data_IF_898087423381
#
_entry.id   IF_898087423381
#
_cell.length_a   1.000
_cell.length_b   1.000
_cell.length_c   1.000
_cell.angle_alpha   90.00
_cell.angle_beta   90.00
_cell.angle_gamma   90.00
#
_symmetry.space_group_name_H-M   'P 1'
#
loop_
_entity.id
_entity.type
_entity.pdbx_description
1 polymer ?
#
# COMPACT_ATOMS: atom_id res chain seq x y z
N UNK A 1 -14.54 2.86 -0.01
CA UNK A 1 -13.20 2.55 -1.32
C UNK A 1 -14.13 3.47 -2.55
N UNK A 2 -15.59 3.42 -2.90
CA UNK A 2 -15.44 4.53 -3.91
C UNK A 2 -15.48 6.22 -3.83
N UNK A 3 -15.46 6.48 -2.59
CA UNK A 3 -15.30 7.90 -2.21
C UNK A 3 -13.87 7.97 -2.41
N UNK A 4 -13.21 7.27 -1.78
CA UNK A 4 -11.93 7.50 -2.41
C UNK A 4 -11.17 7.54 -3.71
N UNK A 5 -11.86 7.41 -4.25
CA UNK A 5 -11.50 6.90 -6.27
C UNK A 5 -12.58 8.13 -6.38
N UNK A 6 -13.36 8.50 -6.36
CA UNK A 6 -13.97 9.55 -6.70
C UNK A 6 -13.37 11.03 -6.06
N UNK A 7 -13.11 11.31 -4.62
CA UNK A 7 -12.46 12.07 -4.13
C UNK A 7 -11.29 12.50 -4.58
N UNK A 8 -10.25 11.89 -5.10
CA UNK A 8 -8.77 11.76 -5.97
C UNK A 8 -9.69 12.84 -7.28
N UNK A 9 -10.56 12.79 -7.59
CA UNK A 9 -11.16 13.63 -8.74
C UNK A 9 -10.81 15.16 -8.46
N UNK A 10 -11.17 15.90 -7.04
CA UNK A 10 -11.10 17.29 -6.91
C UNK A 10 -9.50 17.70 -6.72
N UNK A 11 -8.53 16.36 -6.29
CA UNK A 11 -6.89 16.91 -6.42
C UNK A 11 -6.69 16.91 -7.85
N UNK A 12 -7.53 16.08 -9.00
CA UNK A 12 -6.69 16.28 -10.10
C UNK A 12 -7.44 17.26 -10.60
N UNK A 13 -8.81 17.73 -10.38
CA UNK A 13 -9.41 19.32 -11.01
C UNK A 13 -8.24 20.34 -10.26
N UNK A 14 -8.32 20.44 -8.88
CA UNK A 14 -7.76 21.34 -8.48
C UNK A 14 -5.76 21.53 -9.07
N UNK A 15 -5.48 20.26 -9.41
CA UNK A 15 -3.74 19.98 -9.95
C UNK A 15 -3.67 20.87 -11.16
N UNK A 16 -4.85 20.72 -12.20
CA UNK A 16 -4.84 20.80 -13.68
C UNK A 16 -5.14 22.24 -13.74
N UNK A 17 -6.22 22.87 -12.84
CA UNK A 17 -6.41 24.22 -12.33
C UNK A 17 -5.18 25.75 -12.07
N UNK A 18 -4.57 24.61 -11.36
CA UNK A 18 -3.23 25.22 -10.38
C UNK A 18 -2.25 25.27 -11.75
N UNK A 19 -2.32 24.09 -12.90
CA UNK A 19 -1.71 24.07 -13.94
C UNK A 19 -1.68 25.32 -14.90
N UNK A 20 -2.61 25.28 -15.10
CA UNK A 20 -3.00 26.57 -16.28
C UNK A 20 -3.11 27.41 -15.87
N UNK A 21 -3.40 28.06 -14.37
CA UNK A 21 -3.30 29.34 -14.32
C UNK A 21 -1.72 29.65 -13.52
N UNK A 22 -0.79 29.00 -13.92
CA UNK A 22 0.48 28.66 -13.44
C UNK A 22 0.38 29.32 -12.34
N UNK A 23 -0.70 29.18 -11.11
CA UNK A 23 -0.14 29.05 -9.61
C UNK A 23 -0.47 27.46 -9.43
N UNK A 24 0.69 26.83 -9.26
CA UNK A 24 0.79 26.14 -8.63
C UNK A 24 2.08 25.88 -7.99
N UNK A 25 1.70 26.81 -6.11
CA UNK A 25 2.61 26.67 -5.40
C UNK A 25 2.82 26.26 -4.01
N UNK A 26 2.76 26.99 -3.08
CA UNK A 26 2.78 26.48 -1.67
C UNK A 26 1.09 27.29 -1.22
N UNK A 27 0.97 27.87 -1.86
CA UNK A 27 -0.33 28.16 -1.39
C UNK A 27 -1.59 27.37 -2.03
N UNK A 28 -1.51 27.02 -3.29
CA UNK A 28 -1.93 25.35 -3.94
C UNK A 28 -2.25 24.79 -2.96
N UNK A 29 -0.74 24.11 -2.37
CA UNK A 29 -0.54 22.79 -1.82
C UNK A 29 -1.13 22.88 -0.46
N UNK A 30 -1.66 24.32 -0.19
CA UNK A 30 -1.87 24.65 1.50
C UNK A 30 -3.63 23.97 1.40
N UNK A 31 -4.02 24.44 0.44
CA UNK A 31 -5.20 24.15 -0.17
C UNK A 31 -5.93 22.48 -0.04
N UNK A 32 -4.88 22.33 -1.37
CA UNK A 32 -4.91 20.63 -1.58
C UNK A 32 -4.79 19.96 -0.62
N UNK A 33 -4.39 20.19 0.63
CA UNK A 33 -3.68 19.22 1.61
C UNK A 33 -4.96 18.27 2.28
N UNK A 34 -6.34 19.19 2.63
CA UNK A 34 -7.20 18.47 3.19
C UNK A 34 -7.81 17.98 1.96
N UNK A 35 -7.65 18.22 0.72
CA UNK A 35 -8.42 17.36 -0.31
C UNK A 35 -7.48 16.19 -0.92
N UNK A 36 -6.15 16.14 -0.45
CA UNK A 36 -5.49 14.76 -0.99
C UNK A 36 -5.87 13.82 0.52
N UNK A 37 -5.56 14.48 1.78
CA UNK A 37 -5.38 13.09 2.84
C UNK A 37 -7.00 12.78 3.02
N UNK A 38 -8.13 13.62 2.94
CA UNK A 38 -9.62 13.38 2.71
C UNK A 38 -9.87 11.58 1.64
N UNK A 39 -9.76 11.70 0.74
CA UNK A 39 -10.02 10.87 -0.04
C UNK A 39 -8.84 9.65 0.28
N UNK A 40 -7.70 9.76 0.51
CA UNK A 40 -6.43 8.80 1.46
C UNK A 40 -6.86 8.30 2.41
N UNK A 41 -7.37 8.66 3.55
CA UNK A 41 -8.29 8.78 4.34
C UNK A 41 -9.56 7.18 4.42
N UNK A 42 -10.48 7.74 3.44
CA UNK A 42 -11.76 6.52 2.95
C UNK A 42 -11.17 6.06 2.41
N UNK A 43 -10.28 5.45 1.29
CA UNK A 43 -9.70 4.74 0.76
C UNK A 43 -8.96 3.85 1.38
N UNK A 44 -8.35 4.24 2.21
CA UNK A 44 -7.71 3.25 3.31
C UNK A 44 -8.54 2.34 4.40
N UNK A 45 -9.87 3.22 4.87
CA UNK A 45 -10.67 2.60 5.57
C UNK A 45 -11.43 1.50 4.52
N UNK A 46 -11.62 2.12 2.79
CA UNK A 46 -12.48 1.45 2.16
C UNK A 46 -11.55 -0.04 2.16
N UNK A 47 -10.39 -0.22 2.45
CA UNK A 47 -9.26 -1.15 1.74
C UNK A 47 -9.39 -2.28 2.84
N UNK A 48 -9.06 -1.66 4.25
CA UNK A 48 -9.33 -2.43 5.67
C UNK A 48 -10.79 -2.87 6.18
N UNK A 49 -12.20 -2.51 5.47
CA UNK A 49 -12.87 -3.31 5.23
C UNK A 49 -13.62 -4.29 4.37
N UNK A 50 -12.78 -4.33 2.96
CA UNK A 50 -12.91 -4.90 2.46
C UNK A 50 -12.20 -6.28 2.44
N UNK A 51 -10.74 -5.62 3.43
CA UNK A 51 -9.92 -6.87 4.00
C UNK A 51 -10.60 -7.74 4.81
N UNK A 52 -11.50 -6.91 6.09
CA UNK A 52 -12.41 -7.80 6.66
C UNK A 52 -13.18 -8.86 5.78
N UNK A 53 -13.74 -8.28 5.47
CA UNK A 53 -15.00 -8.86 4.63
C UNK A 53 -14.51 -10.08 4.21
N UNK A 54 -13.36 -10.34 3.05
CA UNK A 54 -12.99 -11.18 2.80
C UNK A 54 -12.03 -12.28 3.53
N UNK A 55 -11.65 -11.80 4.57
CA UNK A 55 -11.53 -12.57 5.64
C UNK A 55 -12.38 -13.30 6.31
N UNK A 56 -13.69 -12.62 6.45
CA UNK A 56 -14.59 -13.95 7.00
C UNK A 56 -15.72 -14.13 6.21
N UNK A 57 -15.75 -13.95 4.59
CA UNK A 57 -16.59 -14.62 4.03
C UNK A 57 -15.69 -15.59 3.21
N UNK A 58 -14.78 -15.12 2.82
CA UNK A 58 -13.68 -16.03 2.05
C UNK A 58 -13.00 -17.14 2.41
N UNK A 59 -13.03 -16.90 4.00
CA UNK A 59 -11.82 -18.45 4.90
C UNK A 59 -10.91 -17.76 4.46
N UNK A 60 -9.65 -16.48 3.89
CA UNK A 60 -8.86 -16.11 3.75
C UNK A 60 -8.08 -16.37 5.01
N UNK A 61 -6.99 -17.48 4.54
CA UNK A 61 -5.73 -17.52 5.87
C UNK A 61 -5.06 -17.02 6.07
N UNK A 62 -5.03 -15.48 4.95
CA UNK A 62 -3.82 -14.75 5.29
C UNK A 62 -3.93 -13.26 5.15
N UNK A 63 -3.27 -12.26 5.24
CA UNK A 63 -3.07 -10.79 5.08
C UNK A 63 -3.58 -10.10 4.03
N UNK A 64 -3.24 -10.22 2.76
CA UNK A 64 -3.40 -9.94 1.40
C UNK A 64 -3.08 -11.14 0.50
N UNK A 65 -3.56 -11.35 -0.24
CA UNK A 65 -3.59 -12.39 -1.92
C UNK A 65 -2.98 -12.03 -3.06
N UNK A 66 -3.00 -11.01 -3.18
CA UNK A 66 -2.22 -10.19 -4.59
C UNK A 66 -3.61 -10.43 -5.37
N UNK A 67 -4.54 -10.43 -5.02
CA UNK A 67 -5.84 -10.97 -6.22
C UNK A 67 -5.69 -9.03 -6.94
N UNK A 68 -5.76 -9.21 -8.15
CA UNK A 68 -6.16 -7.84 -8.96
C UNK A 68 -7.01 -6.86 -8.45
N UNK A 69 -8.36 -7.48 -7.76
CA UNK A 69 -9.27 -6.57 -7.23
C UNK A 69 -8.89 -5.60 -6.20
N UNK A 70 -8.15 -6.38 -5.42
CA UNK A 70 -7.62 -5.69 -3.90
C UNK A 70 -6.33 -5.12 -4.64
N UNK A 71 -5.25 -5.09 -5.69
CA UNK A 71 -4.59 -4.89 -6.39
C UNK A 71 -4.87 -3.23 -6.76
N UNK A 72 -5.75 -3.62 -7.62
CA UNK A 72 -6.45 -2.38 -8.02
C UNK A 72 -7.24 -1.12 -7.14
N UNK A 73 -6.93 -1.57 -5.81
CA UNK A 73 -6.97 -0.47 -4.69
C UNK A 73 -5.63 -0.16 -4.13
N UNK A 74 -5.21 -0.85 -4.32
CA UNK A 74 -3.91 -0.28 -3.50
C UNK A 74 -2.68 0.31 -4.66
N UNK A 75 -3.26 0.17 -6.00
CA UNK A 75 -2.20 1.38 -6.67
C UNK A 75 -2.79 2.90 -6.57
N UNK A 76 -3.57 3.08 -6.63
CA UNK A 76 -4.39 4.75 -6.26
C UNK A 76 -3.65 5.27 -4.71
N UNK A 77 -3.64 3.98 -4.00
CA UNK A 77 -3.32 4.57 -2.13
C UNK A 77 -1.79 4.82 -2.57
N UNK A 78 -1.08 3.95 -3.27
CA UNK A 78 0.24 4.08 -3.06
C UNK A 78 0.61 5.22 -3.97
N UNK A 79 0.32 5.93 -5.07
CA UNK A 79 -0.11 6.95 -5.66
C UNK A 79 -0.24 8.06 -4.64
N UNK A 80 -1.27 7.93 -3.73
CA UNK A 80 -1.50 8.88 -3.15
C UNK A 80 -0.77 9.20 -1.66
N UNK A 81 -0.13 7.94 -1.80
CA UNK A 81 1.01 7.96 0.05
C UNK A 81 1.90 9.25 -0.71
N UNK A 82 2.25 8.58 -2.02
CA UNK A 82 3.77 10.02 -2.25
C UNK A 82 3.30 10.93 -2.27
N UNK A 83 2.31 11.04 -2.99
CA UNK A 83 1.20 12.66 -2.91
C UNK A 83 1.57 13.64 -1.92
N UNK A 84 1.00 12.79 -0.83
CA UNK A 84 1.44 13.38 0.74
C UNK A 84 2.11 13.42 0.65
N UNK A 85 3.30 12.67 0.83
CA UNK A 85 4.59 13.21 1.14
C UNK A 85 5.06 14.40 0.20
N UNK A 86 4.91 14.52 -0.78
CA UNK A 86 5.60 15.27 -1.64
C UNK A 86 4.70 16.29 -1.16
N UNK A 87 3.74 16.95 -1.24
CA UNK A 87 2.46 17.85 -1.04
C UNK A 87 3.29 18.28 0.61
N UNK A 88 3.89 17.57 1.57
CA UNK A 88 4.28 18.10 2.84
C UNK A 88 5.85 18.78 2.10
N UNK A 89 6.52 18.35 1.55
CA UNK A 89 7.99 18.91 1.00
C UNK A 89 7.51 20.40 0.19
N UNK A 90 6.80 20.34 -0.49
CA UNK A 90 5.94 21.65 -1.32
C UNK A 90 5.52 22.54 0.09
N UNK A 91 4.62 22.01 0.91
CA UNK A 91 4.71 23.08 1.95
C UNK A 91 5.85 23.94 2.67
N UNK A 92 6.24 22.86 3.08
CA UNK A 92 7.73 23.25 4.68
C UNK A 92 8.80 23.94 3.36
N UNK A 93 9.22 23.24 2.03
CA UNK A 93 10.26 23.66 0.97
C UNK A 93 9.99 24.53 -0.22
N UNK A 94 8.87 24.90 -0.25
CA UNK A 94 8.45 25.03 -1.83
C UNK A 94 9.03 24.86 -2.78
N UNK A 95 9.10 23.59 -3.00
CA UNK A 95 10.06 22.94 -3.86
C UNK A 95 8.92 21.61 -4.21
N UNK A 96 9.55 20.65 -5.60
CA UNK A 96 9.03 19.54 -5.51
C UNK A 96 7.93 19.84 -6.70
N UNK A 97 7.37 21.19 -6.88
CA UNK A 97 6.04 21.33 -7.31
C UNK A 97 5.60 20.60 -8.58
N UNK A 98 6.33 20.60 -9.27
CA UNK A 98 6.31 19.32 -10.76
C UNK A 98 6.08 17.76 -10.26
N UNK A 99 6.58 17.34 -9.25
CA UNK A 99 6.02 16.45 -8.89
C UNK A 99 5.27 16.03 -8.26
N UNK A 100 5.12 17.01 -7.03
CA UNK A 100 3.18 17.31 -6.22
C UNK A 100 2.58 17.00 -7.93
N UNK A 101 2.15 17.87 -8.88
CA UNK A 101 1.62 17.92 -9.71
C UNK A 101 1.20 16.50 -10.77
N UNK A 102 2.73 16.10 -10.70
CA UNK A 102 2.42 14.67 -11.25
C UNK A 102 2.06 13.63 -10.55
N UNK A 103 2.17 13.35 -9.50
CA UNK A 103 1.67 12.22 -8.12
C UNK A 103 0.01 12.83 -7.84
N UNK A 104 -0.84 14.15 -8.25
CA UNK A 104 -1.52 14.53 -8.39
C UNK A 104 -2.58 14.02 -9.85
N UNK A 105 -2.24 13.92 -10.43
CA UNK A 105 -2.79 13.42 -11.79
C UNK A 105 -2.42 12.25 -11.81
N UNK A 106 -1.55 11.42 -11.98
CA UNK A 106 -1.22 9.70 -11.68
C UNK A 106 -2.07 9.27 -10.67
N UNK A 107 -2.51 9.62 -9.64
CA UNK A 107 -3.13 9.42 -8.01
C UNK A 107 -4.57 9.17 -8.76
N UNK A 108 -5.19 10.17 -9.79
CA UNK A 108 -6.41 10.15 -10.14
C UNK A 108 -6.57 8.78 -11.42
N UNK A 109 -6.11 8.84 -12.02
CA UNK A 109 -5.24 8.14 -13.65
C UNK A 109 -5.59 6.96 -12.95
N UNK A 110 -4.68 6.08 -11.49
CA UNK A 110 -4.60 5.02 -10.93
C UNK A 110 -6.49 4.54 -10.61
N UNK A 111 -7.01 5.74 -9.86
CA UNK A 111 -8.05 5.31 -9.48
C UNK A 111 -9.29 5.00 -10.25
N UNK A 112 -9.01 5.84 -11.60
CA UNK A 112 -9.84 5.63 -12.91
C UNK A 112 -9.18 4.00 -13.14
N UNK A 113 -8.48 3.24 -12.98
CA UNK A 113 -7.79 2.06 -13.96
C UNK A 113 -8.13 1.25 -12.84
N UNK A 114 -7.98 1.31 -11.50
CA UNK A 114 -8.61 0.34 -11.12
C UNK A 114 -10.36 0.53 -10.43
N UNK A 115 -10.86 1.08 -11.23
CA UNK A 115 -12.84 1.28 -11.73
C UNK A 115 -12.75 0.61 -12.66
N UNK A 116 -11.44 0.65 -14.41
CA UNK A 116 -11.71 0.11 -15.38
C UNK A 116 -11.42 -1.64 -14.95
N UNK A 117 -10.78 -1.70 -13.83
CA UNK A 117 -9.85 -3.49 -13.76
C UNK A 117 -11.13 -4.40 -13.25
N UNK A 118 -11.97 -3.25 -12.52
CA UNK A 118 -12.88 -3.95 -11.55
C UNK A 118 -14.46 -4.28 -12.06
N UNK A 119 -14.54 -3.65 -13.08
CA UNK A 119 -16.37 -3.04 -14.02
C UNK A 119 -16.14 -3.99 -15.15
N UNK A 120 -14.91 -3.79 -15.78
CA UNK A 120 -14.99 -4.08 -17.24
C UNK A 120 -14.81 -5.61 -17.66
N UNK A 121 -15.04 -6.68 -16.83
CA UNK A 121 -15.31 -7.95 -16.81
C UNK A 121 -13.45 -8.45 -17.79
N UNK A 122 -12.47 -7.94 -17.60
CA UNK A 122 -11.37 -7.75 -18.20
C UNK A 122 -10.55 -8.70 -17.34
N UNK A 123 -10.75 -8.83 -15.74
CA UNK A 123 -10.19 -9.48 -14.64
C UNK A 123 -10.92 -10.88 -14.79
N UNK A 124 -10.02 -12.02 -14.27
CA UNK A 124 -10.52 -13.17 -13.18
C UNK A 124 -10.28 -12.67 -12.15
N UNK A 125 -11.50 -12.70 -11.61
CA UNK A 125 -11.08 -12.82 -10.03
C UNK A 125 -12.46 -12.65 -9.05
N UNK A 126 -12.78 -13.49 -8.58
CA UNK A 126 -13.65 -13.91 -7.38
C UNK A 126 -14.24 -12.58 -6.66
N UNK A 127 -13.52 -11.19 -6.71
CA UNK A 127 -14.15 -10.36 -6.27
C UNK A 127 -14.91 -9.39 -7.63
N UNK A 128 -14.57 -9.82 -8.74
CA UNK A 128 -15.33 -9.21 -9.86
C UNK A 128 -16.84 -8.98 -9.60
N UNK A 129 -17.69 -8.00 -9.33
CA UNK A 129 -18.73 -7.61 -9.38
C UNK A 129 -19.47 -7.02 -10.29
N UNK A 130 -20.44 -7.35 -11.19
CA UNK A 130 -20.85 -6.46 -12.33
C UNK A 130 -20.28 -6.51 -13.47
N UNK A 131 -19.79 -7.33 -14.06
CA UNK A 131 -18.94 -7.49 -15.32
C UNK A 131 -19.65 -6.74 -16.39
N UNK A 132 -19.80 -5.68 -17.13
CA UNK A 132 -20.18 -5.11 -18.43
C UNK A 132 -19.58 -5.04 -19.46
N UNK A 133 -18.76 -5.92 -20.90
CA UNK A 133 -17.97 -5.03 -21.38
C UNK A 133 -18.14 -3.61 -21.87
N UNK A 134 -19.07 -3.52 -22.17
CA UNK A 134 -19.69 -1.99 -22.81
C UNK A 134 -19.20 -0.56 -22.18
N UNK A 135 -19.20 -0.85 -20.71
CA UNK A 135 -19.10 -0.26 -19.38
C UNK A 135 -17.38 -0.04 -19.55
N UNK A 136 -16.78 -1.41 -19.80
CA UNK A 136 -15.40 -1.67 -19.81
C UNK A 136 -14.87 -0.34 -21.00
N UNK A 137 -15.40 -0.06 -22.56
CA UNK A 137 -14.81 0.31 -23.31
C UNK A 137 -15.20 1.98 -22.62
N UNK A 138 -16.38 2.47 -22.40
CA UNK A 138 -16.47 4.14 -22.19
C UNK A 138 -15.90 4.08 -20.70
N UNK A 139 -15.38 3.51 -19.93
CA UNK A 139 -14.36 3.49 -18.95
C UNK A 139 -12.74 3.40 -19.48
N UNK A 140 -12.52 2.86 -20.21
CA UNK A 140 -11.32 3.14 -21.04
C UNK A 140 -11.04 3.57 -22.00
N UNK A 141 -12.10 4.45 -22.61
CA UNK A 141 -11.56 5.81 -23.99
C UNK A 141 -11.83 6.84 -22.55
N UNK A 142 -12.40 7.25 -21.93
CA UNK A 142 -12.37 8.03 -20.64
C UNK A 142 -10.94 8.27 -19.76
N UNK A 143 -10.40 6.74 -19.58
CA UNK A 143 -8.54 6.78 -19.06
C UNK A 143 -8.17 7.35 -20.08
N UNK A 144 -8.00 7.16 -21.70
CA UNK A 144 -7.21 7.41 -22.78
C UNK A 144 -7.27 8.98 -22.57
N UNK A 145 -8.54 9.91 -22.95
CA UNK A 145 -8.89 11.32 -23.11
C UNK A 145 -8.31 11.20 -22.07
N UNK A 146 -8.44 11.35 -20.91
CA UNK A 146 -8.04 12.22 -19.22
C UNK A 146 -6.67 11.92 -19.16
N UNK A 147 -5.62 10.95 -19.24
CA UNK A 147 -4.36 10.89 -19.47
C UNK A 147 -3.66 11.23 -20.62
N UNK A 148 -4.40 11.53 -21.71
CA UNK A 148 -3.55 12.00 -22.65
C UNK A 148 -3.62 13.77 -22.58
N UNK A 149 -4.71 14.47 -22.45
CA UNK A 149 -5.14 15.52 -21.94
C UNK A 149 -4.32 16.28 -20.85
N UNK A 150 -4.41 15.43 -19.83
CA UNK A 150 -3.71 16.16 -18.46
C UNK A 150 -2.37 15.78 -18.65
N UNK A 151 -1.45 14.68 -19.44
CA UNK A 151 -0.09 14.73 -19.26
C UNK A 151 0.47 15.63 -20.05
N UNK A 152 -0.55 16.01 -21.43
CA UNK A 152 0.03 17.15 -22.25
C UNK A 152 -0.05 18.33 -21.56
N UNK A 153 -1.63 18.95 -20.54
CA UNK A 153 -1.19 20.03 -20.00
C UNK A 153 0.24 20.16 -18.98
N UNK A 154 0.55 19.16 -18.27
CA UNK A 154 1.60 19.08 -17.53
C UNK A 154 2.64 19.12 -18.21
N UNK A 155 2.67 18.64 -19.25
CA UNK A 155 4.59 19.12 -20.11
C UNK A 155 4.56 19.78 -20.46
N UNK A 156 3.38 20.85 -20.76
CA UNK A 156 2.68 22.37 -21.32
C UNK A 156 3.30 23.30 -20.34
N UNK A 157 2.70 22.91 -19.39
CA UNK A 157 2.62 23.97 -17.76
C UNK A 157 3.31 23.77 -16.94
N UNK A 158 4.50 22.63 -16.78
CA UNK A 158 4.67 21.59 -15.73
C UNK A 158 5.54 23.30 -14.85
N UNK A 159 5.65 23.18 -13.71
CA UNK A 159 6.62 24.68 -12.82
C UNK A 159 8.08 24.58 -13.20
N UNK A 160 8.52 25.07 -13.42
CA UNK A 160 9.88 25.65 -13.92
C UNK A 160 10.47 26.09 -12.79
N UNK A 161 10.11 26.10 -11.51
CA UNK A 161 11.43 26.56 -10.41
C UNK A 161 12.60 25.77 -10.09
N UNK A 162 13.75 26.75 -10.28
CA UNK A 162 14.64 26.53 -10.07
C UNK A 162 15.24 26.24 -8.62
N UNK A 163 15.86 25.11 -7.90
CA UNK A 163 16.36 24.83 -7.11
C UNK A 163 17.60 25.96 -6.86
N UNK A 164 17.57 26.84 -5.89
CA UNK A 164 19.33 27.57 -5.53
C UNK A 164 19.30 26.78 -3.82
N UNK A 165 20.84 26.53 -3.92
CA UNK A 165 21.38 25.93 -3.01
C UNK A 165 21.96 25.00 -3.08
N UNK A 166 22.98 25.03 -1.99
CA UNK A 166 23.86 23.41 -1.49
C UNK A 166 23.27 22.27 -0.97
N UNK A 167 22.86 21.43 -1.86
CA UNK A 167 22.72 20.33 -2.09
C UNK A 167 23.43 19.24 -0.71
N UNK A 168 22.55 18.65 0.60
CA UNK A 168 23.01 18.13 1.40
C UNK A 168 21.66 16.83 1.74
N UNK A 169 22.87 15.53 1.24
CA UNK A 169 21.81 14.22 1.49
C UNK A 169 21.14 13.84 2.13
N UNK A 170 21.97 14.34 3.76
CA UNK A 170 20.82 14.11 5.47
C UNK A 170 19.59 15.29 5.35
N UNK A 171 18.99 15.32 5.19
CA UNK A 171 17.93 16.02 4.91
C UNK A 171 16.75 15.40 4.92
N UNK A 172 15.69 15.85 5.38
CA UNK A 172 14.05 15.22 5.48
C UNK A 172 13.87 15.26 4.56
N UNK A 173 13.86 16.10 3.32
CA UNK A 173 13.25 16.27 2.46
C UNK A 173 13.77 15.08 1.01
N UNK A 174 15.03 14.83 1.11
CA UNK A 174 15.68 14.20 0.44
C UNK A 174 15.18 12.47 0.73
N UNK A 175 15.03 12.41 2.04
CA UNK A 175 14.73 10.56 2.48
C UNK A 175 13.07 10.76 2.11
N UNK A 176 12.35 12.19 2.23
CA UNK A 176 10.98 11.77 1.99
C UNK A 176 11.04 11.83 0.53
N UNK A 177 11.66 12.42 -0.60
CA UNK A 177 12.16 12.10 -1.85
C UNK A 177 12.36 10.74 -2.63
N UNK A 178 13.70 9.98 -1.44
CA UNK A 178 14.22 8.83 -1.60
C UNK A 178 12.80 7.78 -1.61
N UNK A 179 12.20 7.36 -0.35
CA UNK A 179 10.71 7.01 0.04
C UNK A 179 9.46 7.46 -0.80
N UNK A 180 9.05 8.50 -1.81
CA UNK A 180 8.38 8.95 -2.68
C UNK A 180 9.01 7.59 -4.03
N UNK A 181 10.12 7.47 -4.52
CA UNK A 181 10.72 6.42 -5.46
C UNK A 181 10.18 5.04 -5.28
N UNK A 182 10.68 4.68 -3.61
CA UNK A 182 9.89 3.78 -3.38
C UNK A 182 8.76 3.20 -3.35
N UNK A 183 7.80 4.51 -3.30
CA UNK A 183 6.30 3.82 -3.25
C UNK A 183 5.93 4.11 -4.67
N UNK A 184 6.76 4.91 -5.40
CA UNK A 184 6.15 4.74 -7.18
C UNK A 184 6.80 3.48 -7.87
N UNK A 185 7.83 2.86 -6.95
CA UNK A 185 8.39 1.28 -7.83
C UNK A 185 7.69 0.57 -7.05
N UNK A 186 7.06 0.41 -6.11
CA UNK A 186 6.35 -0.44 -5.51
C UNK A 186 4.41 -0.55 -6.18
N UNK A 187 4.17 0.83 -6.83
CA UNK A 187 3.04 0.74 -7.41
C UNK A 187 3.15 0.33 -8.77
N UNK A 188 4.30 0.82 -9.46
CA UNK A 188 4.82 -0.13 -10.51
C UNK A 188 5.09 -1.96 -10.33
N UNK A 189 5.56 -2.38 -9.77
CA UNK A 189 5.48 -3.52 -9.39
C UNK A 189 3.87 -4.40 -9.49
N UNK A 190 3.48 -3.42 -8.74
CA UNK A 190 2.12 -3.73 -8.33
C UNK A 190 0.92 -3.69 -9.79
N UNK A 191 1.38 -2.59 -10.47
CA UNK A 191 0.66 -2.09 -11.90
C UNK A 191 0.82 -3.02 -13.00
N UNK A 192 2.39 -3.75 -13.28
CA UNK A 192 2.85 -4.79 -13.90
C UNK A 192 2.17 -5.93 -13.41
N UNK A 193 2.36 -6.51 -12.67
CA UNK A 193 1.79 -8.00 -11.99
C UNK A 193 0.38 -7.96 -12.22
N UNK A 194 -0.35 -6.70 -12.21
CA UNK A 194 -1.86 -6.75 -12.13
C UNK A 194 -2.06 -6.32 -14.06
N UNK A 195 -2.06 -5.70 -14.96
CA UNK A 195 -1.83 -5.42 -16.31
C UNK A 195 -1.26 -6.58 -17.10
N UNK A 196 -0.41 -7.08 -16.72
CA UNK A 196 0.71 -8.01 -17.32
C UNK A 196 -0.58 -9.03 -17.99
N UNK A 197 -0.60 -9.66 -17.13
CA UNK A 197 -2.10 -10.67 -17.92
C UNK A 197 -2.46 -10.65 -18.58
N UNK A 198 -3.62 -9.25 -17.96
CA UNK A 198 -4.40 -8.52 -19.31
C UNK A 198 -4.07 -8.66 -20.26
N UNK A 199 -3.01 -7.66 -20.95
CA UNK A 199 -2.03 -7.71 -22.25
C UNK A 199 -1.80 -9.17 -22.83
N UNK A 200 -0.84 -9.82 -21.78
CA UNK A 200 -0.93 -11.41 -22.40
C UNK A 200 -2.03 -11.93 -23.25
N UNK A 201 -3.10 -12.61 -22.60
CA UNK A 201 -4.13 -12.53 -22.84
C UNK A 201 -5.33 -11.83 -24.14
N UNK A 202 -5.26 -10.32 -24.10
CA UNK A 202 -5.81 -10.10 -24.95
C UNK A 202 -4.57 -9.93 -26.43
N UNK A 203 -3.29 -10.52 -26.54
CA UNK A 203 -2.56 -10.32 -27.53
C UNK A 203 -2.30 -11.60 -28.09
N UNK A 204 -2.52 -12.99 -27.01
CA UNK A 204 -2.10 -14.09 -27.25
C UNK A 204 -3.13 -15.38 -26.94
N UNK A 205 -4.30 -15.01 -26.18
CA UNK A 205 -5.22 -15.63 -26.10
C UNK A 205 -4.73 -16.02 -24.62
N UNK A 206 -3.74 -16.41 -23.93
CA UNK A 206 -3.69 -16.88 -23.03
C UNK A 206 -3.66 -16.66 -21.48
N UNK A 207 -4.67 -16.73 -20.88
CA UNK A 207 -4.71 -16.32 -19.31
C UNK A 207 -3.88 -16.70 -18.42
N UNK A 208 -3.28 -16.06 -17.99
CA UNK A 208 -2.26 -16.72 -16.76
C UNK A 208 -2.93 -15.82 -15.42
N UNK A 209 -2.49 -16.00 -14.43
CA UNK A 209 -2.63 -15.21 -13.27
C UNK A 209 -1.17 -15.48 -12.81
N UNK A 210 -0.80 -14.42 -11.86
CA UNK A 210 0.41 -13.64 -11.32
C UNK A 210 -0.05 -13.41 -9.87
N UNK A 211 0.55 -14.49 -9.15
CA UNK A 211 0.34 -15.17 -7.53
C UNK A 211 1.44 -14.57 -6.65
N UNK A 212 1.29 -14.85 -5.45
CA UNK A 212 1.84 -13.75 -4.64
C UNK A 212 3.50 -14.15 -4.45
N UNK A 213 4.04 -15.20 -5.06
CA UNK A 213 5.41 -15.44 -5.52
C UNK A 213 5.77 -14.45 -6.20
N UNK A 214 5.44 -13.63 -7.39
CA UNK A 214 5.63 -12.60 -8.04
C UNK A 214 6.16 -11.21 -7.02
N UNK A 215 5.01 -10.43 -6.70
CA UNK A 215 5.04 -9.67 -5.98
C UNK A 215 6.37 -10.08 -4.36
N UNK A 216 6.26 -10.90 -3.68
CA UNK A 216 7.15 -11.17 -2.50
C UNK A 216 8.68 -11.05 -3.08
N UNK A 217 8.74 -11.46 -4.35
CA UNK A 217 10.42 -11.64 -4.66
C UNK A 217 10.45 -10.17 -5.00
N UNK A 218 9.65 -9.79 -5.66
CA UNK A 218 10.50 -8.27 -6.06
C UNK A 218 10.21 -6.89 -5.07
N UNK A 219 9.11 -7.24 -3.75
CA UNK A 219 8.87 -6.41 -3.14
C UNK A 219 9.56 -6.68 -2.20
N UNK A 220 9.90 -7.92 -1.68
CA UNK A 220 10.69 -7.94 -0.42
C UNK A 220 12.25 -7.39 0.02
N UNK A 221 12.91 -7.19 -0.68
CA UNK A 221 14.43 -6.70 -1.03
C UNK A 221 14.54 -4.70 -0.29
N UNK A 222 13.19 -4.46 -1.32
CA UNK A 222 13.43 -2.81 -1.33
C UNK A 222 12.34 -2.34 -0.39
N UNK A 223 11.89 -2.78 0.19
CA UNK A 223 10.69 -3.40 1.83
C UNK A 223 11.68 -2.95 2.64
N UNK A 224 13.10 -3.48 2.85
CA UNK A 224 13.76 -3.16 3.68
C UNK A 224 14.76 -1.77 3.82
N UNK A 225 14.89 -1.51 2.51
CA UNK A 225 15.21 -0.19 2.10
C UNK A 225 14.78 1.04 2.52
N UNK A 226 13.23 0.95 1.85
CA UNK A 226 11.97 1.69 2.06
C UNK A 226 12.16 1.90 3.70
N UNK A 227 11.95 0.73 4.29
CA UNK A 227 12.11 0.76 6.18
C UNK A 227 12.99 1.56 6.59
N UNK A 228 14.35 1.42 6.24
CA UNK A 228 15.39 2.02 6.64
C UNK A 228 14.64 3.61 6.68
N UNK A 229 14.75 4.22 5.51
CA UNK A 229 14.64 5.51 5.05
C UNK A 229 13.33 6.17 5.44
N UNK A 230 12.62 5.39 6.03
CA UNK A 230 11.16 5.96 6.33
C UNK A 230 11.36 6.13 7.96
N UNK A 231 11.72 5.23 8.51
CA UNK A 231 12.31 5.35 9.95
C UNK A 231 13.52 6.44 10.29
N UNK A 232 14.07 7.20 9.58
CA UNK A 232 14.56 7.91 9.85
C UNK A 232 14.37 9.06 9.28
N UNK A 233 13.49 9.44 8.01
CA UNK A 233 13.10 10.60 7.44
C UNK A 233 12.75 11.39 8.50
N UNK A 234 11.61 11.09 9.35
CA UNK A 234 10.90 12.22 10.62
C UNK A 234 12.09 12.70 11.28
N UNK A 235 13.28 12.02 11.79
CA UNK A 235 14.48 12.33 12.91
C UNK A 235 15.20 13.10 12.20
N UNK A 236 15.36 13.56 10.97
CA UNK A 236 16.57 14.22 10.17
C UNK A 236 15.82 15.71 10.25
N UNK A 237 16.50 16.66 9.98
CA UNK A 237 16.27 18.43 10.13
C UNK A 237 15.67 18.75 8.64
N UNK A 238 14.90 19.69 8.79
CA UNK A 238 14.86 20.66 7.46
C UNK A 238 15.52 21.57 6.66
N UNK A 239 16.46 21.77 7.66
CA UNK A 239 17.74 23.47 7.63
C UNK A 239 18.67 22.68 7.53
N UNK A 240 19.16 22.28 8.36
CA UNK A 240 20.61 22.21 8.64
C UNK A 240 21.03 20.90 9.38
N UNK A 241 22.08 20.34 8.46
CA UNK A 241 22.36 19.46 8.91
C UNK A 241 23.49 19.11 10.28
N UNK A 242 22.52 18.27 11.22
CA UNK A 242 23.35 18.15 12.40
C UNK A 242 23.92 16.63 12.83
N UNK A 243 25.02 15.97 12.05
CA UNK A 243 25.38 14.69 12.13
C UNK A 243 25.63 14.39 13.57
N UNK A 244 26.07 14.72 14.41
CA UNK A 244 26.36 14.42 16.13
C UNK A 244 24.83 13.95 16.56
N UNK A 245 24.07 14.42 16.30
CA UNK A 245 23.02 14.46 17.28
C UNK A 245 22.05 13.39 16.38
N UNK A 246 22.03 13.43 15.17
CA UNK A 246 21.63 11.88 13.86
C UNK A 246 21.98 11.16 14.64
N UNK A 247 23.58 10.62 14.27
CA UNK A 247 24.66 8.89 14.45
C UNK A 247 24.00 8.74 15.86
N UNK A 248 24.03 10.08 17.09
CA UNK A 248 23.67 9.70 18.36
C UNK A 248 22.43 8.71 18.49
N UNK A 249 21.07 9.61 17.92
CA UNK A 249 19.75 8.74 17.95
C UNK A 249 19.76 7.41 17.16
N UNK A 250 20.46 7.63 15.88
CA UNK A 250 19.97 6.08 15.44
C UNK A 250 20.65 4.87 16.16
N UNK A 251 21.51 5.18 16.42
CA UNK A 251 22.46 4.27 17.49
C UNK A 251 21.52 3.67 18.48
N UNK A 252 20.48 4.23 19.26
CA UNK A 252 19.96 3.83 20.31
C UNK A 252 18.88 3.10 19.78
N UNK A 253 17.99 3.18 18.76
CA UNK A 253 16.93 2.96 18.37
C UNK A 253 17.63 1.37 17.82
N UNK A 254 18.47 1.63 16.93
CA UNK A 254 18.99 0.60 16.39
C UNK A 254 19.17 -0.27 17.31
N UNK A 255 20.13 -0.38 18.22
CA UNK A 255 20.01 -1.24 19.05
C UNK A 255 19.08 -2.06 19.95
N UNK A 256 18.18 -0.85 20.03
CA UNK A 256 16.63 -1.83 20.78
C UNK A 256 15.79 -2.46 19.97
N UNK A 257 16.23 -1.76 18.91
CA UNK A 257 15.25 -2.91 17.64
C UNK A 257 15.73 -4.01 17.11
N UNK A 258 17.40 -4.28 17.57
CA UNK A 258 18.09 -5.71 17.81
C UNK A 258 17.75 -6.65 18.56
N UNK A 259 17.65 -5.63 19.33
CA UNK A 259 17.32 -6.23 21.12
C UNK A 259 16.16 -7.69 20.88
N UNK A 260 15.17 -6.14 20.87
CA UNK A 260 13.02 -6.93 20.65
C UNK A 260 13.52 -7.79 19.48
N UNK A 261 14.17 -7.69 18.16
CA UNK A 261 13.61 -8.95 17.23
C UNK A 261 14.45 -9.76 17.27
N UNK A 262 15.70 -10.40 18.04
CA UNK A 262 16.54 -11.00 18.50
C UNK A 262 15.97 -11.99 19.67
N UNK A 263 15.23 -11.25 20.29
CA UNK A 263 14.40 -11.85 21.54
C UNK A 263 12.96 -12.86 20.83
N UNK A 264 12.55 -11.37 19.98
CA UNK A 264 10.72 -12.61 19.18
C UNK A 264 11.83 -13.60 18.51
N UNK A 265 12.75 -13.30 17.52
CA UNK A 265 13.31 -15.02 17.25
C UNK A 265 13.46 -15.68 18.16
N UNK A 266 14.46 -15.69 18.83
CA UNK A 266 15.18 -16.45 19.96
C UNK A 266 13.45 -17.40 20.33
N UNK A 267 13.03 -16.98 20.84
CA UNK A 267 11.40 -17.28 21.21
C UNK A 267 10.93 -18.11 20.59
N UNK A 268 10.23 -17.59 19.23
CA UNK A 268 9.15 -18.54 18.22
C UNK A 268 9.81 -18.90 17.31
N UNK A 269 11.09 -18.75 16.48
CA UNK A 269 11.47 -19.23 15.49
C UNK A 269 12.65 -19.94 15.32
N UNK A 270 12.87 -20.48 14.25
CA UNK A 270 14.20 -20.99 14.05
C UNK A 270 15.15 -19.67 13.04
N UNK A 271 16.31 -19.99 13.70
CA UNK A 271 17.21 -18.68 13.05
C UNK A 271 17.49 -18.64 11.54
N UNK A 272 17.24 -19.35 10.55
CA UNK A 272 17.71 -20.06 9.16
C UNK A 272 17.23 -18.89 8.13
N UNK A 273 16.14 -18.21 8.55
CA UNK A 273 15.31 -17.36 7.52
C UNK A 273 15.88 -16.20 7.58
N UNK A 274 16.52 -15.39 6.74
CA UNK A 274 16.93 -13.93 6.31
C UNK A 274 16.17 -13.02 6.46
N UNK A 275 14.82 -13.46 5.29
CA UNK A 275 13.73 -12.53 5.46
C UNK A 275 12.73 -12.08 6.43
N UNK A 276 12.28 -13.54 7.55
CA UNK A 276 12.08 -12.92 8.49
C UNK A 276 12.65 -12.12 9.33
N UNK A 277 14.10 -12.58 9.46
CA UNK A 277 14.71 -11.36 10.64
C UNK A 277 15.06 -10.12 10.13
N UNK A 278 14.74 -10.23 8.95
CA UNK A 278 15.33 -8.79 8.08
C UNK A 278 13.85 -8.22 8.52
N UNK A 279 12.50 -8.69 7.98
CA UNK A 279 11.42 -7.99 8.72
C UNK A 279 10.85 -7.79 9.58
N UNK A 280 11.38 -8.43 11.31
CA UNK A 280 11.20 -8.42 12.24
C UNK A 280 11.62 -7.50 12.88
N UNK A 281 12.95 -7.33 12.37
CA UNK A 281 14.33 -5.98 12.75
C UNK A 281 13.51 -4.75 11.94
N UNK A 282 13.41 -4.54 10.68
CA UNK A 282 12.77 -2.99 9.85
C UNK A 282 11.31 -2.71 10.55
N UNK A 283 10.69 -3.38 10.67
CA UNK A 283 9.12 -3.53 11.81
C UNK A 283 9.56 -2.61 13.37
N UNK A 284 10.40 -3.80 13.90
CA UNK A 284 10.53 -3.53 15.00
C UNK A 284 11.78 -1.90 15.22
N UNK A 285 12.65 -1.69 13.82
CA UNK A 285 12.69 -0.44 13.50
C UNK A 285 11.95 0.55 13.46
N UNK A 286 11.03 0.37 12.61
CA UNK A 286 10.04 1.56 12.36
C UNK A 286 9.50 1.94 14.11
N UNK A 287 9.09 0.93 14.51
CA UNK A 287 8.22 1.43 15.86
C UNK A 287 9.00 2.38 16.61
N UNK A 288 10.24 1.54 17.03
CA UNK A 288 10.88 2.07 17.79
C UNK A 288 11.45 3.38 17.60
N UNK A 289 11.68 3.68 16.34
CA UNK A 289 11.79 5.02 16.03
C UNK A 289 11.08 6.39 16.12
N UNK A 290 9.70 5.70 16.03
CA UNK A 290 8.53 6.36 15.68
C UNK A 290 8.44 6.75 17.64
N UNK A 291 8.58 5.58 18.24
CA UNK A 291 8.44 6.27 19.75
C UNK A 291 9.54 6.78 20.51
N UNK A 292 10.68 6.98 19.56
CA UNK A 292 11.73 8.02 20.14
C UNK A 292 11.42 9.04 19.82
N UNK A 293 11.06 9.45 18.39
CA UNK A 293 10.39 10.70 17.87
C UNK A 293 9.36 11.32 18.51
N UNK A 294 8.31 10.14 18.99
CA UNK A 294 7.52 10.70 19.88
C UNK A 294 7.99 11.98 21.37
N UNK A 295 9.12 10.50 22.16
CA UNK A 295 9.52 11.67 23.47
C UNK A 295 10.11 12.57 23.08
N UNK A 296 10.77 12.51 21.92
CA UNK A 296 11.88 13.72 21.58
C UNK A 296 10.99 15.02 21.20
N UNK A 297 9.92 15.58 21.17
CA UNK A 297 9.05 16.06 20.60
C UNK A 297 8.56 16.97 21.90
N UNK A 298 8.94 18.50 22.15
CA UNK A 298 8.54 18.88 23.38
C UNK A 298 6.88 19.68 22.77
N UNK A 299 6.05 19.27 21.01
CA UNK A 299 4.75 19.92 21.12
C UNK A 299 4.26 18.85 20.26
N UNK A 300 3.66 17.94 21.20
CA UNK A 300 2.74 17.05 20.36
C UNK A 300 1.74 16.66 19.75
N UNK A 301 0.86 18.34 19.93
CA UNK A 301 -0.21 17.95 19.37
C UNK A 301 -0.18 17.99 17.50
N UNK A 302 0.82 18.62 17.14
CA UNK A 302 1.57 19.14 15.33
C UNK A 302 1.59 17.83 15.14
N UNK A 303 2.17 16.84 15.01
CA UNK A 303 2.75 15.79 14.53
C UNK A 303 1.78 14.40 14.73
N UNK A 304 0.73 14.39 15.75
CA UNK A 304 0.28 12.81 15.88
C UNK A 304 -0.09 11.85 14.64
N UNK A 305 -0.95 12.78 13.37
CA UNK A 305 -1.01 11.86 12.31
C UNK A 305 0.27 11.35 11.73
N UNK A 306 1.08 11.82 11.77
CA UNK A 306 2.70 11.13 11.11
C UNK A 306 3.02 9.65 12.28
N UNK A 307 3.18 10.67 13.51
CA UNK A 307 3.15 9.28 14.22
C UNK A 307 2.44 8.14 14.29
N UNK A 308 0.94 8.14 14.60
CA UNK A 308 0.32 7.19 14.06
C UNK A 308 0.04 6.28 12.94
N UNK A 309 0.10 7.18 12.00
CA UNK A 309 0.39 6.59 10.43
C UNK A 309 1.33 5.66 10.18
N UNK A 310 2.41 6.14 10.70
CA UNK A 310 3.93 5.28 10.74
C UNK A 310 4.20 4.36 11.46
N UNK A 311 3.31 4.20 12.83
CA UNK A 311 3.14 3.50 14.41
C UNK A 311 2.56 2.36 13.82
N UNK A 312 1.37 3.00 13.08
CA UNK A 312 0.26 1.63 12.39
C UNK A 312 0.86 0.50 11.30
N UNK A 313 1.69 1.68 10.08
CA UNK A 313 2.53 0.88 9.07
C UNK A 313 3.28 0.01 9.92
N UNK A 314 4.54 0.26 11.06
CA UNK A 314 5.46 -0.20 11.48
C UNK A 314 4.50 -1.70 12.73
N UNK A 315 3.39 -1.33 12.94
CA UNK A 315 2.72 -2.46 13.71
C UNK A 315 1.93 -3.75 12.12
N UNK A 316 1.48 -3.08 11.32
CA UNK A 316 0.79 -3.94 10.10
C UNK A 316 2.18 -4.85 9.60
N UNK A 317 3.62 -4.06 9.25
CA UNK A 317 4.86 -4.93 8.82
C UNK A 317 4.96 -6.17 9.76
N UNK A 318 5.24 -5.37 11.15
CA UNK A 318 5.65 -6.98 12.33
C UNK A 318 3.95 -7.59 12.14
N UNK A 319 2.78 -7.48 11.78
CA UNK A 319 1.83 -8.40 12.01
C UNK A 319 1.51 -9.40 10.99
N UNK A 320 2.09 -9.05 9.85
CA UNK A 320 2.32 -9.39 8.43
C UNK A 320 3.66 -10.34 8.62
N UNK A 321 4.34 -10.12 9.30
CA UNK A 321 6.00 -11.62 8.94
C UNK A 321 5.50 -12.23 10.28
N UNK A 322 4.35 -12.04 11.21
CA UNK A 322 4.41 -12.92 12.29
C UNK A 322 3.33 -13.92 11.55
N UNK A 323 2.43 -12.89 11.06
CA UNK A 323 1.41 -14.00 10.47
C UNK A 323 1.89 -15.30 9.23
N UNK A 324 2.42 -14.82 8.85
CA UNK A 324 3.09 -15.27 7.23
C UNK A 324 4.21 -16.57 8.17
N UNK A 325 4.66 -16.33 8.96
CA UNK A 325 5.82 -17.68 9.69
C UNK A 325 5.23 -18.26 10.89
N UNK A 326 3.98 -17.94 11.34
CA UNK A 326 3.15 -18.42 12.36
C UNK A 326 2.01 -19.08 12.16
N UNK A 327 1.61 -19.25 10.67
CA UNK A 327 0.18 -19.29 10.05
C UNK A 327 0.37 -20.60 9.50
N UNK A 328 -0.57 -21.36 9.88
CA UNK A 328 -0.37 -23.09 9.20
C UNK A 328 -1.71 -23.03 8.53
N UNK A 329 -1.85 -23.02 7.29
CA UNK A 329 -3.12 -23.51 6.18
C UNK A 329 -2.83 -25.09 5.77
N UNK A 330 -3.93 -25.75 6.40
CA UNK A 330 -3.61 -27.26 5.34
C UNK A 330 -5.03 -27.23 4.63
N UNK A 331 -4.78 -26.90 3.30
CA UNK A 331 -6.34 -27.54 2.55
C UNK A 331 -6.03 -29.03 1.93
N UNK A 332 -7.29 -29.39 2.10
CA UNK A 332 -7.40 -30.92 2.04
C UNK A 332 -8.53 -31.38 1.54
N UNK A 333 -8.52 -31.93 0.53
CA UNK A 333 -10.06 -32.68 0.13
C UNK A 333 -10.51 -33.39 0.91
N UNK A 334 -11.25 -33.78 1.83
CA UNK A 334 -11.91 -35.03 2.34
C UNK A 334 -13.00 -35.25 1.96
N UNK A 335 -12.80 -36.72 2.05
CA UNK A 335 -14.46 -37.55 1.70
C UNK A 335 -14.95 -38.18 3.56
N UNK A 336 -16.55 -38.28 3.22
CA UNK A 336 -16.71 -38.47 4.17
C UNK A 336 -16.06 -39.81 4.75
N UNK A 337 -16.05 -39.83 5.95
CA UNK A 337 -15.05 -40.94 6.81
C UNK A 337 -13.41 -40.49 6.62
N UNK A 338 -12.99 -39.96 5.93
CA UNK A 338 -11.37 -39.61 6.13
C UNK A 338 -11.32 -38.44 7.23
N UNK A 339 -10.29 -39.28 7.54
CA UNK A 339 -9.34 -38.04 8.75
C UNK A 339 -8.13 -37.23 8.53
N UNK A 340 -7.96 -36.02 9.06
CA UNK A 340 -6.77 -35.53 8.87
C UNK A 340 -6.21 -34.58 10.29
N UNK A 341 -4.89 -35.23 10.76
CA UNK A 341 -4.10 -34.87 11.37
C UNK A 341 -3.93 -33.42 11.37
N UNK A 342 -4.20 -32.13 12.15
CA UNK A 342 -4.13 -30.91 12.36
C UNK A 342 -3.26 -30.82 13.54
N UNK A 343 -1.87 -30.75 13.68
CA UNK A 343 -0.95 -30.53 14.89
C UNK A 343 -1.71 -31.97 15.70
N UNK A 344 -2.32 -31.49 17.02
CA UNK A 344 -2.38 -32.37 18.20
C UNK A 344 -4.17 -32.73 18.08
N UNK A 345 -4.43 -32.32 17.11
CA UNK A 345 -6.41 -32.91 16.39
C UNK A 345 -5.97 -33.63 15.69
N UNK A 346 -7.35 -34.28 15.79
CA UNK A 346 -7.74 -35.03 14.64
C UNK A 346 -9.01 -35.12 14.24
N UNK A 347 -8.80 -34.03 12.98
CA UNK A 347 -10.67 -33.70 12.39
C UNK A 347 -10.90 -34.73 11.57
N UNK A 348 -12.23 -35.71 11.99
CA UNK A 348 -12.54 -36.56 11.42
C UNK A 348 -13.89 -36.30 10.46
N UNK A 349 -13.71 -35.97 9.36
CA UNK A 349 -15.56 -35.65 8.61
C UNK A 349 -16.36 -36.87 8.65
N UNK A 350 -17.30 -37.12 9.37
CA UNK A 350 -18.18 -37.60 9.65
C UNK A 350 -19.33 -38.22 8.94
N UNK A 351 -19.97 -36.67 8.57
CA UNK A 351 -21.23 -37.16 7.05
C UNK A 351 -21.19 -35.77 6.29
N UNK A 352 -22.42 -36.42 5.31
CA UNK A 352 -23.04 -34.67 4.97
C UNK A 352 -24.68 -34.90 4.92
N UNK A 353 -25.13 -34.14 5.35
CA UNK A 353 -26.26 -33.63 5.73
C UNK A 353 -26.82 -32.41 4.76
N UNK A 354 -28.02 -33.35 4.02
CA UNK A 354 -28.91 -32.21 3.47
C UNK A 354 -30.16 -31.98 3.81
N UNK A 355 -30.70 -30.45 3.93
CA UNK A 355 -31.88 -30.68 4.81
C UNK A 355 -32.53 -29.77 2.96
N UNK A 356 -33.85 -30.12 3.11
CA UNK A 356 -34.54 -29.58 1.71
C UNK A 356 -35.78 -27.91 2.92
N UNK A 357 -35.15 -27.17 2.10
CA UNK A 357 -36.11 -26.12 3.07
C UNK A 357 -37.06 -25.26 1.88
N UNK A 358 -38.03 -24.80 1.92
CA UNK A 358 -38.66 -23.80 1.19
C UNK A 358 -38.30 -23.29 -0.07
N UNK A 359 -37.31 -22.54 -0.05
CA UNK A 359 -36.73 -22.28 -1.01
C UNK A 359 -35.24 -22.24 -1.29
N UNK A 360 -34.51 -22.72 -0.90
CA UNK A 360 -33.02 -23.25 -1.30
C UNK A 360 -33.07 -24.86 -0.46
N UNK A 361 -32.02 -25.38 -0.63
CA UNK A 361 -31.38 -26.85 0.04
C UNK A 361 -30.07 -26.36 0.79
N UNK A 362 -30.17 -26.77 1.99
CA UNK A 362 -28.87 -26.35 3.08
C UNK A 362 -28.21 -27.80 2.82
N UNK A 363 -26.63 -27.58 2.80
CA UNK A 363 -25.66 -29.36 2.84
C UNK A 363 -25.14 -28.58 3.77
N UNK A 364 -24.76 -29.14 4.93
CA UNK A 364 -23.81 -29.33 6.09
C UNK A 364 -22.87 -30.65 6.19
N UNK A 365 -21.50 -30.16 6.84
CA UNK A 365 -20.95 -31.45 7.09
C UNK A 365 -20.70 -31.26 8.52
N UNK A 366 -20.99 -32.58 9.21
CA UNK A 366 -20.17 -32.80 10.20
C UNK A 366 -18.78 -33.33 10.55
N UNK A 367 -18.06 -32.60 11.49
CA UNK A 367 -16.78 -32.69 11.96
C UNK A 367 -16.59 -33.02 13.14
N UNK A 368 -15.92 -34.29 14.10
CA UNK A 368 -15.28 -34.72 14.96
C UNK A 368 -14.05 -34.06 14.94
N UNK A 369 -13.58 -33.47 16.09
CA UNK A 369 -12.23 -32.84 16.35
C UNK A 369 -11.65 -33.26 17.70
#
# INVERSE_FOLDING_TARGET
LYFGYVGFSLVFSFALAGLVTNNFDKSWSKIANFWIILPWSLLTIGIGLGSFWAYYELGWGGYWFWDPVENASLMPWLAATALIHSNIVTLKKDTLHSWTALLSIFTFIMSLLGTFLVRSGVLNSVHAFANDPYRGVYILSAILFITFFSLAIFIIKSPKKVLYGKYSFFLRDNFILINNCFLIFFLSVVLVGTVYPIILDAISGKSISVGPVYYHTILAPFLFVFLFFMSHGPLLSWNKEDKFLQIKNFKIFFLISIMISSVIIFWFFDYKDIILILGLFFSAYLITSVIFDWFSQKKLSLNFGRLVSHLGFGTLIFAIFINAYLSKEINAAMKVGDEIKIQDFIIKFKSINKIKKENYEEVFGNFLV
#
